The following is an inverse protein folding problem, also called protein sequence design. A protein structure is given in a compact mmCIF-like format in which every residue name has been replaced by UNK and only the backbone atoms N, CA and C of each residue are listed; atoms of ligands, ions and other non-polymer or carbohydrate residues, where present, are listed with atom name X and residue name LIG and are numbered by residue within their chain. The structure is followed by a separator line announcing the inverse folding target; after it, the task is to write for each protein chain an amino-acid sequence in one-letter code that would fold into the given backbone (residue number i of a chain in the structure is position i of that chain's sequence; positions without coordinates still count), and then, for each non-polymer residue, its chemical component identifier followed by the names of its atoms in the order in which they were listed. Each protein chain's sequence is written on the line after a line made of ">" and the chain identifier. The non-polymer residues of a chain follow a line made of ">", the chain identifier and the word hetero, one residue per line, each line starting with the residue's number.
data_IF_940774724897
#
_entry.id   IF_940774724897
#
_cell.length_a   1.000
_cell.length_b   1.000
_cell.length_c   1.000
_cell.angle_alpha   90.00
_cell.angle_beta   90.00
_cell.angle_gamma   90.00
#
_symmetry.space_group_name_H-M   'P 1'
#
loop_
_entity.id
_entity.type
_entity.pdbx_description
1 polymer ?
#
# COMPACT_ATOMS: atom_id res chain seq x y z
N UNK A 1 -28.04 9.50 20.07
CA UNK A 1 -26.82 8.22 19.61
C UNK A 1 -25.63 8.78 18.27
N UNK A 2 -24.57 9.59 18.68
CA UNK A 2 -23.72 9.90 17.99
C UNK A 2 -23.26 8.37 17.51
N UNK A 3 -23.37 8.89 16.11
CA UNK A 3 -22.81 7.28 15.42
C UNK A 3 -20.72 7.83 15.06
N UNK A 4 -20.26 7.55 16.23
CA UNK A 4 -18.66 7.69 16.06
C UNK A 4 -18.12 6.71 14.95
N UNK A 5 -17.80 7.35 14.14
CA UNK A 5 -17.19 7.70 12.81
C UNK A 5 -16.21 6.14 13.03
N UNK A 6 -16.40 4.97 12.40
CA UNK A 6 -15.08 3.87 12.32
C UNK A 6 -13.48 4.66 12.04
N UNK A 7 -12.58 4.81 13.28
CA UNK A 7 -11.04 4.78 13.40
C UNK A 7 -10.44 4.23 12.05
N UNK A 8 -10.01 5.22 12.09
CA UNK A 8 -9.10 4.96 10.40
C UNK A 8 -7.24 4.73 10.69
N UNK A 9 -7.52 3.49 10.00
CA UNK A 9 -6.03 2.94 11.10
C UNK A 9 -5.02 2.67 9.41
N UNK A 10 -3.73 2.99 9.33
CA UNK A 10 -3.21 2.54 8.12
C UNK A 10 -2.42 1.11 8.46
N UNK A 11 -2.46 0.33 7.91
CA UNK A 11 -1.12 -0.52 7.92
C UNK A 11 0.27 -0.45 6.44
N UNK A 12 0.91 0.15 6.89
CA UNK A 12 1.79 0.51 5.79
C UNK A 12 3.05 -0.62 5.73
N UNK A 13 3.17 -1.33 4.58
CA UNK A 13 3.74 -2.13 3.97
C UNK A 13 5.47 -2.20 3.86
N UNK A 14 6.20 -2.02 4.87
CA UNK A 14 7.87 -1.57 4.95
C UNK A 14 8.77 -2.49 4.95
N UNK A 15 8.74 -3.90 5.13
CA UNK A 15 9.44 -4.85 5.36
C UNK A 15 10.32 -5.26 4.31
N UNK A 16 9.77 -4.99 3.17
CA UNK A 16 10.35 -5.70 1.36
C UNK A 16 12.04 -4.94 1.82
N UNK A 17 13.19 -5.92 1.30
CA UNK A 17 14.15 -5.41 1.14
C UNK A 17 14.75 -4.57 -0.01
N UNK A 18 13.92 -4.38 -1.20
CA UNK A 18 14.38 -3.55 -2.18
C UNK A 18 15.55 -3.43 -2.69
N UNK A 19 15.36 -4.57 -2.83
CA UNK A 19 16.74 -5.49 -3.64
C UNK A 19 17.17 -4.10 -5.23
N UNK A 20 16.41 -4.15 -6.01
CA UNK A 20 16.31 -3.94 -7.01
C UNK A 20 16.75 -1.93 -7.51
N UNK A 21 16.48 -1.42 -6.15
CA UNK A 21 17.16 0.00 -5.98
C UNK A 21 18.90 -0.25 -5.62
N UNK A 22 19.26 -1.34 -5.28
CA UNK A 22 21.04 -1.86 -4.65
C UNK A 22 20.85 -0.91 -3.45
N UNK A 23 21.95 -1.22 -2.92
CA UNK A 23 22.81 -0.61 -1.74
C UNK A 23 22.06 -1.13 -0.63
N UNK A 24 22.47 -2.14 0.34
CA UNK A 24 22.37 -2.39 1.41
C UNK A 24 21.57 -1.79 2.42
N UNK A 25 20.81 -0.94 2.66
CA UNK A 25 19.37 -0.01 2.90
C UNK A 25 18.34 -0.85 2.78
N UNK A 26 17.26 -1.05 3.61
CA UNK A 26 16.12 -1.30 3.37
C UNK A 26 15.48 -0.18 2.48
N UNK A 27 14.73 -0.31 1.33
CA UNK A 27 13.88 0.91 0.40
C UNK A 27 13.41 1.81 1.04
N UNK A 28 12.28 1.41 2.30
CA UNK A 28 11.37 2.47 2.99
C UNK A 28 12.13 3.30 3.93
N UNK A 29 13.76 3.01 3.83
CA UNK A 29 14.69 4.05 4.75
C UNK A 29 15.28 5.22 3.83
N UNK A 30 15.04 5.03 2.69
CA UNK A 30 15.77 5.35 1.47
C UNK A 30 15.23 7.14 2.18
N UNK A 31 15.38 8.47 1.83
CA UNK A 31 15.19 9.31 1.62
C UNK A 31 15.09 9.88 0.36
N UNK A 32 13.78 10.56 0.42
CA UNK A 32 12.99 11.32 -0.65
C UNK A 32 13.05 12.91 -0.04
N UNK A 33 14.02 14.12 -0.90
CA UNK A 33 14.00 15.18 -0.39
C UNK A 33 14.54 15.39 1.47
N UNK A 34 15.62 14.40 1.72
CA UNK A 34 15.92 14.25 3.09
C UNK A 34 15.08 13.62 3.96
N UNK A 35 13.68 13.17 3.61
CA UNK A 35 12.71 12.74 4.69
C UNK A 35 13.04 11.17 4.00
N UNK A 36 12.64 10.01 4.93
CA UNK A 36 12.63 8.90 4.81
C UNK A 36 11.39 8.27 3.89
N UNK A 37 11.40 7.46 2.96
CA UNK A 37 10.12 6.97 1.99
C UNK A 37 9.20 6.44 3.49
N UNK A 38 9.14 6.48 4.06
CA UNK A 38 8.17 5.50 5.09
C UNK A 38 7.86 6.39 6.05
N UNK A 39 8.17 7.35 6.45
CA UNK A 39 7.91 8.74 7.17
C UNK A 39 7.20 9.89 6.16
N UNK A 40 7.63 10.07 4.90
CA UNK A 40 6.39 10.51 3.83
C UNK A 40 5.17 9.67 3.40
N UNK A 41 5.26 8.79 3.46
CA UNK A 41 4.11 8.00 3.23
C UNK A 41 3.25 7.56 4.58
N UNK A 42 3.79 8.05 5.66
CA UNK A 42 2.68 7.82 6.71
C UNK A 42 2.15 10.16 7.25
N UNK A 43 3.37 10.77 6.77
CA UNK A 43 2.88 12.05 6.46
C UNK A 43 1.66 12.45 5.81
N UNK A 44 1.98 11.96 4.27
CA UNK A 44 0.22 11.76 3.53
C UNK A 44 -0.45 11.15 3.97
N UNK A 45 -0.84 10.03 4.74
CA UNK A 45 -1.52 9.07 5.13
C UNK A 45 -2.28 9.87 6.16
N UNK A 46 -1.65 10.36 7.06
CA UNK A 46 -2.16 11.22 8.39
C UNK A 46 -2.77 12.84 7.76
N UNK A 47 -2.62 13.25 6.30
CA UNK A 47 -2.88 14.40 6.01
C UNK A 47 -4.29 14.35 5.39
N UNK A 48 -4.25 12.73 4.99
CA UNK A 48 -5.89 12.29 4.33
C UNK A 48 -6.86 11.82 5.40
N UNK A 49 -6.62 11.75 6.47
CA UNK A 49 -7.61 11.64 7.66
C UNK A 49 -6.98 10.07 8.06
N UNK A 50 -5.81 9.31 8.43
CA UNK A 50 -5.48 8.48 8.72
C UNK A 50 -5.02 8.73 9.97
N UNK A 51 -5.80 8.09 11.47
CA UNK A 51 -4.85 8.27 12.38
C UNK A 51 -4.02 7.59 13.44
N UNK A 52 -4.02 6.63 13.23
CA UNK A 52 -2.75 5.73 13.43
C UNK A 52 -2.15 4.70 12.41
N UNK A 53 -0.80 4.27 12.46
CA UNK A 53 -0.22 3.91 11.48
C UNK A 53 0.25 2.83 12.15
N UNK A 54 0.42 1.27 11.74
CA UNK A 54 0.61 -0.23 12.10
C UNK A 54 2.13 -0.56 10.62
N UNK A 55 3.55 -0.38 11.06
CA UNK A 55 4.37 -0.49 9.85
C UNK A 55 4.79 -1.76 9.86
N UNK A 56 5.03 -2.76 9.46
CA UNK A 56 5.60 -3.89 9.05
C UNK A 56 7.20 -3.71 8.45
N UNK A 57 8.09 -4.14 9.29
CA UNK A 57 9.68 -3.23 9.40
C UNK A 57 10.14 -5.12 9.25
N UNK A 58 11.30 -5.09 8.72
CA UNK A 58 12.07 -6.29 8.50
C UNK A 58 12.89 -6.56 9.67
N UNK A 59 13.28 -7.95 10.25
CA UNK A 59 13.71 -8.05 11.25
C UNK A 59 15.17 -7.55 11.83
N UNK A 60 15.02 -6.96 12.93
CA UNK A 60 16.50 -6.36 13.63
C UNK A 60 16.34 -5.02 12.69
N UNK A 61 15.76 -4.24 12.52
CA UNK A 61 15.66 -3.01 11.99
C UNK A 61 14.85 -2.58 12.74
N UNK A 62 13.99 -2.38 13.55
CA UNK A 62 13.09 -1.81 14.60
C UNK A 62 13.59 -0.56 15.04
N UNK A 63 14.80 -0.36 15.54
CA UNK A 63 15.32 0.84 16.10
C UNK A 63 15.43 1.82 15.05
N UNK A 64 15.82 1.48 13.35
CA UNK A 64 16.07 2.37 12.21
C UNK A 64 15.15 3.02 11.83
N UNK A 65 13.97 2.57 12.07
CA UNK A 65 12.69 2.44 12.19
C UNK A 65 11.74 3.59 12.71
N UNK A 66 12.37 3.27 13.88
CA UNK A 66 11.63 3.97 15.09
C UNK A 66 12.40 5.73 14.59
N UNK A 67 13.54 5.74 14.65
CA UNK A 67 14.51 6.50 14.14
C UNK A 67 13.84 7.54 12.87
N UNK A 68 13.45 6.48 12.11
CA UNK A 68 13.14 6.72 10.45
C UNK A 68 11.59 7.86 10.47
N UNK A 69 11.17 6.74 11.74
CA UNK A 69 9.56 7.77 11.88
C UNK A 69 9.52 9.10 13.01
N UNK A 70 10.54 8.71 13.52
CA UNK A 70 10.84 9.89 14.45
C UNK A 70 10.01 11.47 14.27
N UNK A 71 8.84 12.08 14.78
CA UNK A 71 7.84 13.07 14.18
C UNK A 71 7.40 12.98 13.06
N UNK A 72 7.17 11.77 13.25
CA UNK A 72 5.25 11.57 12.35
C UNK A 72 4.12 11.90 13.01
N UNK A 73 3.34 12.71 12.62
CA UNK A 73 2.01 13.39 13.13
C UNK A 73 1.04 12.94 13.23
N UNK A 74 1.10 11.13 13.06
CA UNK A 74 0.73 10.09 14.28
C UNK A 74 1.12 9.32 15.05
N UNK A 75 0.35 8.72 15.63
CA UNK A 75 1.00 7.15 16.64
C UNK A 75 1.54 6.44 15.14
N UNK A 76 2.54 5.99 15.83
CA UNK A 76 2.99 4.32 14.63
C UNK A 76 3.61 3.20 15.50
N UNK A 77 3.22 2.32 15.05
CA UNK A 77 3.80 0.68 15.77
C UNK A 77 4.21 0.15 14.60
N UNK A 78 5.53 -0.89 15.36
CA UNK A 78 6.22 -1.32 14.82
C UNK A 78 6.05 -2.91 14.76
N UNK A 79 5.59 -3.74 13.63
CA UNK A 79 5.81 -4.86 13.65
C UNK A 79 6.64 -5.43 12.81
N UNK A 80 7.46 -6.76 13.13
CA UNK A 80 8.15 -7.34 12.25
C UNK A 80 7.43 -8.61 11.23
N UNK A 81 7.41 -7.77 9.75
CA UNK A 81 6.65 -8.32 8.62
C UNK A 81 7.40 -10.24 8.72
N UNK A 82 6.77 -10.75 7.80
CA UNK A 82 7.62 -12.36 7.25
C UNK A 82 7.87 -12.04 6.02
N UNK A 83 8.51 -13.19 5.27
CA UNK A 83 9.17 -13.44 4.18
C UNK A 83 8.77 -12.71 2.89
N UNK A 84 7.50 -12.81 2.70
CA UNK A 84 6.57 -11.74 1.65
C UNK A 84 5.57 -10.91 2.12
N UNK A 85 5.03 -10.28 1.20
CA UNK A 85 3.99 -8.75 1.38
C UNK A 85 3.33 -9.17 1.99
N UNK A 86 2.51 -10.45 1.37
CA UNK A 86 1.00 -11.27 2.25
C UNK A 86 1.37 -11.41 3.68
N UNK A 87 2.26 -12.23 4.17
CA UNK A 87 3.21 -12.21 5.52
C UNK A 87 3.38 -11.36 6.40
N UNK A 88 3.33 -10.17 5.60
CA UNK A 88 3.81 -9.05 6.13
C UNK A 88 2.66 -7.99 7.09
N UNK A 89 1.45 -8.30 5.66
CA UNK A 89 0.26 -7.38 6.40
C UNK A 89 -0.82 -8.83 7.33
N UNK A 90 -0.41 -9.88 7.03
CA UNK A 90 -1.49 -11.05 7.49
C UNK A 90 -0.22 -10.46 9.43
N UNK A 91 0.41 -10.41 9.33
CA UNK A 91 0.98 -10.25 11.18
C UNK A 91 0.82 -8.53 11.07
N UNK A 92 0.79 -7.69 10.72
CA UNK A 92 0.73 -6.43 11.18
C UNK A 92 -1.23 -6.20 11.24
N UNK A 93 -1.69 -6.69 10.63
CA UNK A 93 -3.21 -7.06 10.91
C UNK A 93 -3.84 -7.46 12.09
N UNK A 94 -3.38 -7.80 13.04
CA UNK A 94 -3.51 -7.96 14.90
C UNK A 94 -3.13 -7.20 15.07
N UNK A 95 -2.56 -6.12 14.88
CA UNK A 95 -2.12 -4.64 16.03
C UNK A 95 -2.88 -3.59 15.14
N UNK A 96 -3.61 -3.89 13.91
CA UNK A 96 -4.76 -2.71 13.67
C UNK A 96 -5.39 -2.35 14.35
N UNK A 97 -6.39 -3.97 15.27
CA UNK A 97 -7.35 -3.39 16.63
C UNK A 97 -6.65 -4.63 17.61
N UNK A 98 -6.25 -4.28 18.40
CA UNK A 98 -5.61 -5.06 19.23
C UNK A 98 -6.77 -5.07 20.04
N UNK A 99 -7.77 -4.33 20.24
CA UNK A 99 -9.18 -4.77 21.21
C UNK A 99 -10.22 -5.69 20.28
N UNK A 100 -10.13 -5.71 19.50
CA UNK A 100 -10.90 -6.70 18.58
C UNK A 100 -11.95 -5.51 17.97
N UNK A 101 -11.85 -3.99 17.71
CA UNK A 101 -12.71 -3.17 17.29
C UNK A 101 -12.68 -2.94 15.77
N UNK A 102 -13.64 -2.59 15.18
CA UNK A 102 -14.18 -2.41 14.19
C UNK A 102 -13.59 -0.98 13.52
N UNK A 103 -12.56 -0.96 12.30
CA UNK A 103 -12.23 -0.05 11.73
C UNK A 103 -11.75 0.18 10.32
N UNK A 104 -12.18 1.31 9.68
CA UNK A 104 -11.44 1.71 8.28
C UNK A 104 -9.83 1.65 8.36
N UNK A 105 -9.66 0.35 7.74
CA UNK A 105 -8.13 0.09 7.35
C UNK A 105 -7.85 0.12 5.71
N UNK A 106 -6.49 0.84 6.13
CA UNK A 106 -5.42 1.25 4.85
C UNK A 106 -4.69 0.48 4.77
N UNK A 107 -4.68 -0.71 3.31
CA UNK A 107 -2.81 -1.23 3.15
C UNK A 107 -2.54 -0.11 2.40
N UNK A 108 -1.17 0.01 2.96
CA UNK A 108 -0.20 0.97 1.75
C UNK A 108 0.82 0.70 1.80
N UNK A 109 1.51 0.77 0.87
CA UNK A 109 3.33 0.58 0.29
C UNK A 109 3.85 1.64 0.89
N UNK A 110 4.95 1.11 1.63
CA UNK A 110 6.00 2.52 1.93
C UNK A 110 7.06 3.06 0.93
N UNK A 111 6.38 2.65 -0.17
CA UNK A 111 7.38 2.72 -1.28
C UNK A 111 6.65 3.97 -2.43
N UNK A 112 5.32 4.46 -2.09
CA UNK A 112 4.25 5.26 -2.35
C UNK A 112 4.16 6.81 -1.74
N UNK A 113 5.57 7.09 -1.78
CA UNK A 113 5.51 8.41 -0.14
C UNK A 113 5.10 9.83 -0.82
N UNK A 114 4.66 9.58 -2.16
CA UNK A 114 4.08 11.42 -2.38
C UNK A 114 2.47 10.93 -3.12
N UNK A 115 2.01 9.77 -2.38
CA UNK A 115 0.56 9.36 -2.59
C UNK A 115 -0.51 10.74 -2.12
N UNK A 116 -1.44 11.62 -2.92
CA UNK A 116 -2.38 12.57 -2.31
C UNK A 116 -2.79 12.19 -1.31
N UNK A 117 -2.77 12.99 -0.20
CA UNK A 117 -4.25 13.65 0.50
C UNK A 117 -5.17 13.17 0.37
N UNK A 118 -5.84 13.94 -0.65
CA UNK A 118 -7.06 13.78 -1.35
C UNK A 118 -7.41 12.23 -1.89
N UNK A 119 -6.39 11.30 -2.56
CA UNK A 119 -6.73 9.92 -2.57
C UNK A 119 -6.80 9.22 -1.67
N UNK A 120 -5.61 9.51 -0.86
CA UNK A 120 -6.39 8.89 0.60
C UNK A 120 -7.85 9.12 1.32
N UNK A 121 -8.24 10.59 1.36
CA UNK A 121 -9.40 10.45 1.97
C UNK A 121 -10.78 9.89 0.88
N UNK A 122 -10.37 9.73 -0.37
CA UNK A 122 -11.57 9.16 -1.28
C UNK A 122 -11.40 8.00 -1.38
N UNK A 123 -10.18 7.31 -0.72
CA UNK A 123 -10.72 5.83 -0.46
C UNK A 123 -11.00 5.29 1.01
N UNK A 124 -10.57 6.25 1.76
CA UNK A 124 -11.54 6.37 3.21
C UNK A 124 -13.50 6.33 3.32
N UNK A 125 -13.58 7.41 2.54
CA UNK A 125 -14.70 7.70 1.98
C UNK A 125 -15.71 6.61 1.08
N UNK A 126 -14.70 5.68 0.47
CA UNK A 126 -15.54 5.19 -0.08
C UNK A 126 -16.00 3.59 0.55
N UNK A 127 -14.76 3.25 1.71
CA UNK A 127 -15.17 2.19 2.43
C UNK A 127 -16.33 2.79 3.70
N UNK A 128 -16.35 4.27 3.62
CA UNK A 128 -17.06 4.57 4.64
C UNK A 128 -18.64 4.45 4.24
N UNK A 129 -18.81 4.34 2.95
CA UNK A 129 -20.01 4.42 1.86
C UNK A 129 -20.75 3.06 1.97
N UNK A 130 -19.96 2.17 2.68
CA UNK A 130 -20.27 0.43 2.57
C UNK A 130 -19.36 -0.26 1.63
N UNK A 131 -18.61 -0.08 0.79
CA UNK A 131 -18.07 -1.09 0.22
C UNK A 131 -16.81 -1.31 1.01
N UNK A 132 -16.80 -2.92 1.09
CA UNK A 132 -15.90 -3.45 1.86
C UNK A 132 -14.69 -3.64 1.50
N UNK A 133 -13.87 -3.60 0.44
CA UNK A 133 -12.80 -3.70 -0.31
C UNK A 133 -12.95 -2.31 -1.45
N UNK A 134 -11.94 -1.60 -1.39
CA UNK A 134 -11.96 0.11 -2.67
C UNK A 134 -10.16 -0.37 -2.93
N UNK A 135 -10.14 -0.22 -4.13
CA UNK A 135 -8.92 -0.02 -4.61
C UNK A 135 -8.51 0.98 -5.52
N UNK A 136 -7.56 1.77 -5.53
CA UNK A 136 -7.28 3.15 -6.54
C UNK A 136 -6.51 2.45 -7.73
N UNK A 137 -7.08 3.23 -8.90
CA UNK A 137 -6.80 2.50 -10.44
C UNK A 137 -6.29 3.65 -10.91
N UNK A 138 -5.50 3.68 -12.15
CA UNK A 138 -4.99 4.01 -13.45
C UNK A 138 -5.36 3.54 -14.88
N UNK A 139 -5.89 4.01 -16.03
CA UNK A 139 -6.07 3.18 -17.15
C UNK A 139 -4.30 3.01 -17.00
N UNK A 140 -4.65 1.48 -18.26
CA UNK A 140 -3.54 1.87 -18.39
C UNK A 140 -3.08 2.58 -19.75
N UNK A 141 -1.64 2.69 -19.77
CA UNK A 141 -1.28 3.81 -20.88
C UNK A 141 -0.63 2.73 -22.56
N UNK A 142 0.41 1.95 -21.88
CA UNK A 142 0.96 1.35 -22.83
C UNK A 142 0.10 0.03 -23.48
N UNK A 143 0.60 -0.14 -24.97
CA UNK A 143 0.29 -1.75 -25.05
C UNK A 143 1.08 -2.84 -24.62
N UNK A 144 -0.70 -3.99 -24.15
CA UNK A 144 -0.34 -4.80 -23.36
C UNK A 144 0.06 -6.13 -23.82
N UNK A 145 1.37 -6.89 -23.65
CA UNK A 145 1.28 -8.16 -24.87
C UNK A 145 0.86 -9.20 -22.93
N UNK A 146 0.16 -10.49 -23.89
CA UNK A 146 0.62 -11.43 -23.14
C UNK A 146 1.87 -12.23 -23.63
N UNK A 147 2.89 -12.67 -23.16
CA UNK A 147 4.27 -13.35 -23.55
C UNK A 147 3.62 -14.97 -23.45
N UNK A 148 4.10 -15.86 -23.91
CA UNK A 148 3.79 -17.29 -24.14
C UNK A 148 5.33 -17.47 -24.40
N UNK A 149 6.09 -18.33 -23.32
CA UNK A 149 7.17 -19.34 -24.06
C UNK A 149 6.90 -20.14 -24.44
N UNK A 150 8.44 -20.47 -25.70
CA UNK A 150 8.35 -20.73 -27.04
C UNK A 150 9.50 -21.69 -27.02
N UNK A 151 9.41 -22.87 -27.74
CA UNK A 151 10.83 -23.86 -28.00
C UNK A 151 11.74 -23.01 -28.80
N UNK A 152 11.04 -22.04 -29.61
CA UNK A 152 11.93 -21.46 -30.42
C UNK A 152 11.92 -19.50 -30.00
N UNK A 153 11.75 -19.17 -28.90
CA UNK A 153 12.03 -17.89 -28.35
C UNK A 153 10.45 -17.68 -27.90
N UNK A 154 10.31 -16.03 -27.19
CA UNK A 154 9.19 -14.94 -27.06
C UNK A 154 8.05 -14.88 -28.13
N UNK A 155 7.20 -16.00 -27.63
CA UNK A 155 5.83 -15.26 -28.82
C UNK A 155 5.09 -14.32 -27.98
N UNK A 156 4.37 -13.65 -28.54
CA UNK A 156 2.91 -12.91 -27.61
C UNK A 156 2.30 -12.55 -28.87
N UNK A 157 1.12 -12.00 -28.11
CA UNK A 157 -0.65 -11.47 -28.45
C UNK A 157 -0.65 -10.33 -27.76
N UNK A 158 -1.48 -9.55 -28.32
CA UNK A 158 -1.99 -8.23 -28.21
C UNK A 158 -3.32 -8.27 -26.66
N UNK A 159 -2.78 -7.66 -25.51
CA UNK A 159 -4.30 -7.96 -24.44
C UNK A 159 -5.14 -6.81 -24.58
N UNK A 160 -6.42 -6.49 -24.71
CA UNK A 160 -7.26 -5.60 -25.23
C UNK A 160 -7.06 -4.74 -23.60
N UNK A 161 -6.12 -3.69 -23.59
CA UNK A 161 -6.14 -2.83 -22.28
C UNK A 161 -7.54 -2.17 -22.24
N UNK A 162 -8.33 -1.64 -23.22
CA UNK A 162 -9.39 -1.56 -22.80
C UNK A 162 -10.33 -1.43 -21.17
N UNK A 163 -10.09 -3.01 -20.75
CA UNK A 163 -10.45 -3.53 -19.68
C UNK A 163 -9.31 -3.52 -18.67
N UNK A 164 -8.50 -2.97 -18.53
CA UNK A 164 -7.14 -3.05 -17.87
C UNK A 164 -6.73 -1.85 -17.10
N UNK A 165 -6.32 -1.93 -15.83
CA UNK A 165 -6.36 -1.04 -14.72
C UNK A 165 -4.94 -1.23 -13.91
N UNK A 166 -4.37 -0.34 -13.86
CA UNK A 166 -3.04 -0.32 -12.69
C UNK A 166 -3.33 -0.05 -11.45
N UNK A 167 -3.54 -0.80 -10.70
CA UNK A 167 -3.87 -0.97 -9.39
C UNK A 167 -2.43 0.04 -8.52
N UNK A 168 -3.02 1.10 -7.82
CA UNK A 168 -2.52 1.54 -6.56
C UNK A 168 -2.68 1.07 -4.92
N UNK A 169 -2.11 1.93 -4.07
CA UNK A 169 -2.53 2.16 -2.71
C UNK A 169 -2.34 3.44 -2.61
N UNK A 170 -2.98 3.68 -1.11
CA UNK A 170 -3.83 2.45 -0.36
C UNK A 170 -4.80 2.04 -0.79
N UNK A 171 -4.88 0.31 -0.54
CA UNK A 171 -6.07 0.19 -0.77
C UNK A 171 -7.22 0.28 0.69
N UNK A 172 -8.31 0.31 0.72
CA UNK A 172 -8.95 0.61 1.67
C UNK A 172 -9.99 -0.79 1.99
N UNK A 173 -10.53 -1.08 3.52
CA UNK A 173 -11.20 -2.04 3.28
C UNK A 173 -11.98 -1.85 4.85
N UNK A 174 -12.68 -2.33 4.99
CA UNK A 174 -13.86 -2.99 6.26
C UNK A 174 -12.57 -3.85 6.54
N UNK A 175 -12.21 -3.79 7.86
CA UNK A 175 -11.25 -4.99 9.00
C UNK A 175 -11.36 -5.90 9.01
N UNK A 176 -12.81 -5.52 9.39
CA UNK A 176 -13.14 -7.64 9.65
C UNK A 176 -13.23 -8.39 8.76
N UNK A 177 -13.46 -7.58 7.04
CA UNK A 177 -13.24 -8.58 5.94
C UNK A 177 -12.03 -8.51 5.80
N UNK A 178 -11.39 -7.86 5.52
CA UNK A 178 -10.13 -7.98 5.42
C UNK A 178 -9.07 -9.27 6.09
N UNK A 179 -9.09 -9.08 7.68
CA UNK A 179 -8.87 -10.16 8.45
C UNK A 179 -9.36 -11.49 8.07
N UNK A 180 -10.86 -11.81 7.64
CA UNK A 180 -11.29 -13.31 7.38
C UNK A 180 -10.51 -13.59 6.07
N UNK A 181 -10.59 -12.31 4.68
CA UNK A 181 -10.01 -12.46 3.59
C UNK A 181 -8.74 -13.11 3.79
N UNK A 182 -8.02 -12.55 4.65
CA UNK A 182 -6.48 -13.44 4.90
C UNK A 182 -6.14 -14.47 5.56
N UNK A 183 -7.03 -14.90 6.08
CA UNK A 183 -7.61 -16.01 6.83
C UNK A 183 -7.66 -17.14 6.03
N UNK A 184 -8.40 -17.01 5.29
CA UNK A 184 -9.15 -17.82 4.26
C UNK A 184 -8.09 -18.17 3.07
N UNK A 185 -7.05 -17.23 2.54
CA UNK A 185 -6.39 -17.03 1.80
C UNK A 185 -4.82 -17.96 2.53
N UNK A 186 -4.80 -17.59 3.77
CA UNK A 186 -3.57 -18.50 4.71
C UNK A 186 -3.73 -20.04 4.36
N UNK A 187 -4.98 -20.74 4.82
CA UNK A 187 -5.85 -21.81 5.11
C UNK A 187 -5.70 -22.55 3.95
N UNK A 188 -5.91 -21.50 2.56
CA UNK A 188 -5.91 -22.40 1.25
C UNK A 188 -4.64 -22.33 0.60
N UNK A 189 -3.07 -22.03 1.78
CA UNK A 189 -2.12 -21.57 0.67
C UNK A 189 -1.76 -21.51 -0.27
N UNK A 190 -2.62 -20.19 -0.30
CA UNK A 190 -2.84 -19.95 -1.93
C UNK A 190 -1.85 -18.38 -2.21
N UNK A 191 -1.43 -18.15 -2.89
CA UNK A 191 -0.54 -16.68 -3.07
C UNK A 191 -1.46 -15.57 -3.89
N UNK A 192 -1.53 -15.11 -3.35
CA UNK A 192 -2.46 -13.38 -4.00
C UNK A 192 -1.29 -12.29 -4.10
N UNK A 193 -1.28 -11.67 -5.35
CA UNK A 193 -0.78 -9.92 -6.05
C UNK A 193 -0.78 -9.31 -4.73
N UNK A 194 -2.00 -8.81 -4.19
CA UNK A 194 -2.42 -7.88 -3.72
C UNK A 194 -3.62 -8.34 -2.17
N UNK A 195 -3.67 -7.47 -1.80
CA UNK A 195 -4.55 -7.47 -0.55
C UNK A 195 -6.23 -7.52 -1.09
N UNK A 196 -6.50 -6.69 -2.39
CA UNK A 196 -7.80 -6.89 -2.63
C UNK A 196 -8.44 -8.26 -3.29
N UNK A 197 -7.32 -8.68 -4.08
CA UNK A 197 -7.16 -10.19 -4.22
C UNK A 197 -7.83 -11.64 -3.20
N UNK A 198 -7.31 -10.79 -1.64
CA UNK A 198 -8.00 -11.93 -0.72
C UNK A 198 -9.25 -11.45 -0.32
N UNK A 199 -10.09 -10.71 -0.74
CA UNK A 199 -11.33 -10.27 -0.64
C UNK A 199 -11.54 -10.76 -1.64
N UNK A 200 -11.62 -10.49 -2.92
CA UNK A 200 -12.10 -11.53 -3.79
C UNK A 200 -12.07 -13.26 -3.54
N UNK A 201 -11.17 -13.39 -3.16
CA UNK A 201 -11.04 -15.04 -2.86
C UNK A 201 -12.20 -15.59 -1.69
N UNK A 202 -12.90 -14.79 -1.24
CA UNK A 202 -14.08 -14.61 -0.21
C UNK A 202 -15.26 -14.48 -0.62
N UNK A 203 -15.21 -13.77 -1.95
CA UNK A 203 -16.78 -13.31 -2.84
C UNK A 203 -16.67 -12.15 -2.67
N UNK A 204 -16.49 -11.12 -2.10
CA UNK A 204 -16.12 -9.44 -1.68
C UNK A 204 -16.21 -8.88 -2.81
N UNK A 205 -16.72 -8.07 -3.35
CA UNK A 205 -16.72 -7.10 -4.49
C UNK A 205 -15.51 -5.87 -4.44
N UNK A 206 -14.66 -5.63 -5.12
CA UNK A 206 -13.72 -4.76 -5.35
C UNK A 206 -13.98 -3.33 -5.85
N UNK A 207 -14.32 -2.33 -5.25
CA UNK A 207 -15.05 -0.78 -5.56
C UNK A 207 -13.38 -0.21 -6.08
N UNK A 208 -13.64 -0.06 -7.71
CA UNK A 208 -12.68 1.06 -7.95
C UNK A 208 -12.88 2.51 -7.78
N UNK A 209 -11.44 3.05 -7.64
CA UNK A 209 -11.76 4.70 -7.68
C UNK A 209 -10.55 5.08 -7.85
N UNK A 210 -11.19 6.34 -8.64
CA UNK A 210 -9.64 7.07 -9.42
C UNK A 210 -8.53 7.23 -8.85
N UNK A 211 -7.58 6.51 -9.32
CA UNK A 211 -6.19 6.84 -8.78
C UNK A 211 -5.02 8.14 -8.82
N UNK A 212 -3.93 8.33 -8.88
CA UNK A 212 -2.93 9.37 -9.17
C UNK A 212 -1.84 9.11 -9.19
N UNK A 213 -1.35 9.91 -11.03
CA UNK A 213 -0.06 9.52 -11.04
C UNK A 213 0.87 9.61 -9.83
N UNK A 214 0.70 10.77 -8.90
CA UNK A 214 1.81 11.03 -8.11
C UNK A 214 1.85 10.13 -7.18
N UNK A 215 0.88 9.11 -6.51
CA UNK A 215 0.68 7.64 -6.24
C UNK A 215 1.64 6.16 -6.89
N UNK A 216 2.63 7.07 -7.73
CA UNK A 216 3.88 6.20 -8.53
C UNK A 216 4.53 5.53 -7.24
N UNK A 217 4.71 3.85 -7.68
CA UNK A 217 5.59 2.97 -6.69
C UNK A 217 6.89 3.43 -7.00
N UNK A 218 7.81 3.78 -6.00
CA UNK A 218 9.90 3.63 -6.50
C UNK A 218 9.67 2.52 -6.41
N UNK A 219 10.46 1.66 -7.08
CA UNK A 219 11.08 0.74 -7.18
C UNK A 219 12.77 0.37 -8.05
N UNK A 220 12.54 1.58 -8.67
CA UNK A 220 13.67 1.87 -9.20
C UNK A 220 14.88 3.10 -9.35
N UNK A 221 16.11 3.25 -9.34
CA UNK A 221 16.51 4.18 -8.97
C UNK A 221 15.70 5.63 -10.09
N UNK A 222 15.66 5.72 -11.11
CA UNK A 222 14.87 6.38 -11.95
C UNK A 222 14.01 6.90 -11.40
N UNK A 223 13.23 5.90 -11.19
CA UNK A 223 11.65 6.28 -10.00
C UNK A 223 11.63 7.33 -8.79
N UNK A 224 13.01 7.44 -7.94
CA UNK A 224 13.43 8.13 -7.10
C UNK A 224 13.85 9.54 -7.63
N UNK A 225 14.56 9.86 -8.62
CA UNK A 225 14.67 11.00 -9.59
C UNK A 225 13.37 11.68 -9.95
N UNK A 226 12.47 11.07 -10.09
CA UNK A 226 11.31 11.33 -11.22
C UNK A 226 10.63 12.13 -9.77
N UNK A 227 10.25 11.47 -8.60
CA UNK A 227 10.05 11.67 -7.23
C UNK A 227 10.45 12.85 -6.97
N UNK A 228 11.82 13.06 -6.71
CA UNK A 228 12.28 14.23 -6.60
C UNK A 228 12.15 15.50 -7.38
N UNK A 229 12.01 15.29 -9.09
CA UNK A 229 11.37 16.35 -9.23
C UNK A 229 10.03 16.66 -9.41
N UNK A 230 9.28 16.05 -8.84
CA UNK A 230 7.75 16.03 -8.29
C UNK A 230 7.67 16.92 -7.34
N UNK A 231 8.50 16.79 -6.35
CA UNK A 231 8.48 17.17 -4.86
C UNK A 231 9.15 18.67 -5.33
N UNK A 232 9.86 19.08 -5.62
CA UNK A 232 10.67 20.32 -5.85
C UNK A 232 9.69 21.41 -6.30
N UNK A 233 9.00 20.54 -7.79
CA UNK A 233 7.57 21.13 -8.16
C UNK A 233 6.39 21.76 -7.01
N UNK A 234 6.46 21.36 -5.94
CA UNK A 234 5.47 20.78 -5.34
C UNK A 234 5.70 21.90 -4.09
N UNK A 235 7.09 22.34 -3.77
CA UNK A 235 7.57 23.24 -2.98
C UNK A 235 7.34 24.50 -3.45
N UNK A 236 7.63 24.95 -5.18
CA UNK A 236 7.92 25.90 -6.10
C UNK A 236 6.38 26.59 -5.97
N UNK A 237 5.34 26.40 -5.92
CA UNK A 237 3.96 26.69 -5.54
C UNK A 237 3.40 27.39 -4.16
#
# INVERSE_FOLDING_TARGET
>A
LTDSLKPVVALVAAAGSGSRLGGGLPKALRELGGVPLVRRSVQQLAAGGVQRAVVTVPAGLADEFTTALAGAPIATELVVGGAERQDSVRRGLAACAPDGGDAVLLVHDAARPLVPATLVARVIAAVRAGHAAVVPVLPVIDSIRRVSPGAAGRTSTVVDRSALVGVQTPQGFDLATLRRAHEHVAEAGAVVTDDAACCEAIGVPVELVEGSRLAMKITEPVDLAIAEALLDQAGAD
#
